data_IF_088867410304
#
_entry.id   IF_088867410304
#
_cell.length_a   1.000
_cell.length_b   1.000
_cell.length_c   1.000
_cell.angle_alpha   90.00
_cell.angle_beta   90.00
_cell.angle_gamma   90.00
#
_symmetry.space_group_name_H-M   'P 1'
#
loop_
_entity.id
_entity.type
_entity.pdbx_description
1 polymer ?
#
# COMPACT_ATOMS: atom_id res chain seq x y z
N UNK A 1 14.36 2.99 -0.08
CA UNK A 1 14.89 3.89 -0.87
C UNK A 1 14.45 4.99 0.31
N UNK A 2 15.41 6.14 0.30
CA UNK A 2 15.54 6.93 1.38
C UNK A 2 15.88 8.68 0.78
N UNK A 3 15.74 9.51 1.20
CA UNK A 3 15.78 11.06 1.06
C UNK A 3 14.47 11.12 0.29
N UNK A 4 14.55 12.57 -1.20
CA UNK A 4 13.93 12.61 -2.16
C UNK A 4 13.47 11.86 -2.77
N UNK A 5 13.72 10.96 -3.38
CA UNK A 5 13.40 9.66 -4.03
C UNK A 5 12.64 8.52 -3.02
N UNK A 6 12.09 8.69 -2.27
CA UNK A 6 11.54 7.66 -1.34
C UNK A 6 9.99 7.87 -2.30
N UNK A 7 9.87 6.23 -2.38
CA UNK A 7 8.49 6.19 -2.96
C UNK A 7 7.36 4.85 -2.22
N UNK A 8 6.24 5.13 -2.13
CA UNK A 8 5.39 4.06 -1.46
C UNK A 8 4.54 3.70 -2.51
N UNK A 9 4.12 2.24 -2.52
CA UNK A 9 3.20 1.58 -3.02
C UNK A 9 2.00 1.41 -2.51
N UNK A 10 1.28 2.04 -3.29
CA UNK A 10 -0.31 1.82 -2.86
C UNK A 10 -1.04 0.71 -3.88
N UNK A 11 -1.80 -0.90 -3.51
CA UNK A 11 -2.48 -1.22 -4.00
C UNK A 11 -3.86 -1.62 -3.74
N UNK A 12 -4.73 -1.57 -4.78
CA UNK A 12 -6.38 -1.18 -4.41
C UNK A 12 -6.82 -2.50 -5.52
N UNK A 13 -8.30 -3.39 -5.59
CA UNK A 13 -8.98 -4.61 -6.26
C UNK A 13 -9.72 -3.25 -6.60
N UNK A 14 -10.16 -2.47 -8.17
CA UNK A 14 -10.92 -2.10 -8.82
C UNK A 14 -11.51 -2.74 -9.77
N UNK A 15 -12.99 -2.92 -9.93
CA UNK A 15 -13.65 -3.50 -10.39
C UNK A 15 -13.08 -4.98 -10.82
N UNK A 16 -12.84 -5.37 -9.73
CA UNK A 16 -12.19 -7.20 -10.13
C UNK A 16 -11.17 -6.93 -10.57
N UNK A 17 -9.92 -6.52 -10.89
CA UNK A 17 -9.14 -6.16 -11.71
C UNK A 17 -7.69 -5.24 -9.64
N UNK A 18 -6.92 -6.25 -10.11
CA UNK A 18 -5.58 -6.00 -9.20
C UNK A 18 -4.68 -4.44 -9.62
N UNK A 19 -4.84 -3.39 -9.25
CA UNK A 19 -4.01 -1.95 -9.60
C UNK A 19 -3.16 -1.87 -8.56
N UNK A 20 -1.79 -1.59 -9.06
CA UNK A 20 -0.81 -1.26 -8.25
C UNK A 20 -0.70 0.08 -8.87
N UNK A 21 0.01 0.90 -7.37
CA UNK A 21 0.58 2.48 -8.37
C UNK A 21 1.55 3.39 -7.59
N UNK A 22 2.82 3.12 -7.65
CA UNK A 22 4.10 3.98 -7.02
C UNK A 22 4.12 4.90 -7.09
N UNK A 23 3.73 5.88 -5.64
CA UNK A 23 3.80 7.56 -5.55
C UNK A 23 5.28 7.69 -4.97
N UNK A 24 6.15 8.75 -5.28
CA UNK A 24 6.78 9.49 -4.87
C UNK A 24 6.36 10.28 -3.60
N UNK A 25 7.04 10.24 -2.56
CA UNK A 25 6.46 10.66 -1.16
C UNK A 25 6.21 12.25 -1.18
N UNK A 26 7.65 12.93 -1.77
CA UNK A 26 8.06 14.19 -1.89
C UNK A 26 7.22 14.86 -3.30
N UNK A 27 6.38 14.29 -3.97
CA UNK A 27 6.31 14.53 -5.44
C UNK A 27 5.01 15.98 -5.09
N UNK A 28 4.99 16.92 -5.65
CA UNK A 28 4.36 18.08 -5.63
C UNK A 28 2.60 17.93 -6.32
N UNK A 29 2.43 16.69 -7.07
CA UNK A 29 1.36 15.96 -7.56
C UNK A 29 0.37 15.69 -6.69
N UNK A 30 1.05 15.24 -5.12
CA UNK A 30 0.29 14.34 -4.13
C UNK A 30 -0.40 15.61 -3.39
N UNK A 31 -1.55 15.56 -2.99
CA UNK A 31 -1.97 17.18 -2.20
C UNK A 31 -1.97 16.74 -0.79
N UNK A 32 -2.43 14.95 -0.27
CA UNK A 32 -2.20 14.70 1.29
C UNK A 32 -2.23 13.41 0.96
N UNK A 33 -1.91 12.48 2.00
CA UNK A 33 -1.86 11.42 2.50
C UNK A 33 -2.18 11.39 4.27
N UNK A 34 -3.32 10.59 4.17
CA UNK A 34 -4.32 10.03 5.12
C UNK A 34 -4.07 8.59 5.30
N UNK A 35 -3.93 8.68 7.14
CA UNK A 35 -3.82 6.84 7.12
C UNK A 35 -5.19 6.45 7.83
N UNK A 36 -5.83 6.08 6.43
CA UNK A 36 -7.18 5.38 7.23
C UNK A 36 -7.33 3.94 8.24
N UNK A 37 -6.54 3.11 8.12
CA UNK A 37 -6.04 2.19 9.06
C UNK A 37 -4.72 1.65 9.41
N UNK A 38 -4.08 1.50 10.45
CA UNK A 38 -3.17 0.64 10.66
C UNK A 38 -2.73 -0.59 11.18
N UNK A 39 -2.02 -1.68 9.53
CA UNK A 39 -2.01 -2.75 9.71
C UNK A 39 -1.03 -3.53 10.45
N UNK A 40 -1.27 -4.44 11.41
CA UNK A 40 -0.11 -5.00 11.75
C UNK A 40 0.63 -6.30 10.89
N UNK A 41 1.75 -6.28 10.47
CA UNK A 41 2.23 -6.88 9.78
C UNK A 41 3.90 -7.48 10.31
N UNK A 42 4.28 -8.65 9.81
CA UNK A 42 5.90 -8.61 10.32
C UNK A 42 6.96 -8.31 8.88
N UNK A 43 6.45 -8.36 7.77
CA UNK A 43 7.04 -7.92 6.52
C UNK A 43 7.24 -6.40 6.12
N UNK A 44 8.27 -6.20 5.90
CA UNK A 44 8.26 -4.37 5.34
C UNK A 44 7.93 -4.41 3.90
N UNK A 45 8.01 -5.92 3.11
CA UNK A 45 7.41 -5.58 1.63
C UNK A 45 6.10 -6.64 1.60
N UNK A 46 4.96 -6.05 1.11
CA UNK A 46 3.65 -7.21 1.23
C UNK A 46 3.94 -7.58 -0.21
N UNK A 47 4.31 -7.97 -0.80
CA UNK A 47 4.48 -8.48 -2.36
C UNK A 47 3.34 -10.01 -2.12
N UNK A 48 3.38 -10.43 -1.12
CA UNK A 48 2.64 -11.91 -0.79
C UNK A 48 1.37 -11.39 -0.84
N UNK A 49 0.81 -10.19 -0.92
CA UNK A 49 -0.53 -9.80 -1.13
C UNK A 49 -0.98 -9.62 -2.92
N UNK A 50 -0.41 -9.75 -3.57
CA UNK A 50 -0.39 -9.74 -4.86
C UNK A 50 -1.02 -11.45 -5.79
N UNK A 51 -1.20 -12.33 -4.18
CA UNK A 51 -1.77 -13.80 -5.00
C UNK A 51 -2.54 -13.93 -4.14
N UNK A 52 -3.39 -12.98 -3.25
CA UNK A 52 -4.17 -13.25 -1.97
C UNK A 52 -5.02 -12.58 -2.64
N UNK A 53 -6.52 -12.86 -2.51
CA UNK A 53 -7.83 -12.26 -3.26
C UNK A 53 -8.71 -12.28 -2.14
N UNK A 54 -9.89 -11.22 -1.75
CA UNK A 54 -11.07 -11.86 -0.72
C UNK A 54 -10.18 -11.58 0.35
N UNK A 55 -10.94 -12.63 1.56
CA UNK A 55 -11.03 -12.37 2.79
C UNK A 55 -9.16 -12.81 3.18
N UNK A 56 -8.37 -13.28 2.42
CA UNK A 56 -7.09 -13.55 2.50
C UNK A 56 -6.13 -12.85 2.45
N UNK A 57 -6.47 -11.98 1.80
CA UNK A 57 -5.97 -10.36 1.53
C UNK A 57 -6.00 -9.92 2.77
N UNK A 58 -6.63 -9.78 3.72
CA UNK A 58 -7.31 -8.75 4.64
C UNK A 58 -5.88 -8.51 5.62
N UNK A 59 -5.36 -7.44 6.15
CA UNK A 59 -4.20 -7.44 7.06
C UNK A 59 -4.99 -7.03 8.64
N UNK A 60 -4.83 -7.57 9.38
CA UNK A 60 -5.26 -7.38 10.51
C UNK A 60 -4.72 -6.05 11.12
N UNK A 61 -5.61 -5.69 11.96
CA UNK A 61 -5.46 -4.40 12.15
C UNK A 61 -3.98 -4.42 14.08
N UNK A 62 -3.50 -2.99 13.88
CA UNK A 62 -2.67 -2.81 14.76
C UNK A 62 -3.50 -2.57 15.97
N UNK A 63 -3.70 -3.38 16.96
CA UNK A 63 -4.28 -2.30 18.53
C UNK A 63 -2.99 -2.35 18.83
#
# INVERSE_FOLDING_TARGET
HGGINETITVRRISYGVGCEKVFPVHSPSIVSVETVRRGKVRRAKLYYLRERVGKSAKVKERL
#
